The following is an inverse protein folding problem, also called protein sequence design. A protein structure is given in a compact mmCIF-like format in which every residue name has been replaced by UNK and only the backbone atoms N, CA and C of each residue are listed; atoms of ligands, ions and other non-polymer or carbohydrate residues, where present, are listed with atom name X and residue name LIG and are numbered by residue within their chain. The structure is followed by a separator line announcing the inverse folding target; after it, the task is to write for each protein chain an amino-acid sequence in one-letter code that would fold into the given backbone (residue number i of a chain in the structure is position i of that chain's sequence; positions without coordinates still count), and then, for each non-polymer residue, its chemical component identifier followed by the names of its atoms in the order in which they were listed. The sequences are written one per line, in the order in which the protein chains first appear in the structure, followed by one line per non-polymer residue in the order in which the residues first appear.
data_IF_710504267977
#
_entry.id   IF_710504267977
#
_cell.length_a   1.000
_cell.length_b   1.000
_cell.length_c   1.000
_cell.angle_alpha   90.00
_cell.angle_beta   90.00
_cell.angle_gamma   90.00
#
_symmetry.space_group_name_H-M   'P 1'
#
loop_
_entity.id
_entity.type
_entity.pdbx_description
1 polymer ?
#
# COMPACT_ATOMS: atom_id res chain seq x y z
N UNK A 1 -20.96 18.80 -0.60
CA UNK A 1 -21.61 17.50 -0.32
C UNK A 1 -20.94 16.13 -1.57
N UNK A 2 -21.25 16.51 -2.92
CA UNK A 2 -20.20 15.34 -3.56
C UNK A 2 -18.95 15.28 -4.24
N UNK A 3 -18.22 16.40 -3.76
CA UNK A 3 -16.80 16.11 -3.52
C UNK A 3 -16.42 15.90 -2.59
N UNK A 4 -17.13 15.96 -1.05
CA UNK A 4 -16.55 15.00 -0.13
C UNK A 4 -16.91 13.23 -0.31
N UNK A 5 -18.33 13.45 -0.74
CA UNK A 5 -18.45 11.35 -1.52
C UNK A 5 -17.53 11.32 -2.35
N UNK A 6 -17.19 11.89 -3.29
CA UNK A 6 -16.47 11.06 -3.98
C UNK A 6 -14.98 11.08 -3.70
N UNK A 7 -13.97 11.75 -3.03
CA UNK A 7 -13.28 11.74 -1.92
C UNK A 7 -13.01 10.02 -1.13
N UNK A 8 -14.35 10.31 -0.63
CA UNK A 8 -14.62 8.94 -0.04
C UNK A 8 -14.27 7.96 -0.54
N UNK A 9 -14.88 7.77 -1.68
CA UNK A 9 -14.97 6.39 -2.33
C UNK A 9 -13.94 6.52 -2.94
N UNK A 10 -12.73 7.15 -3.73
CA UNK A 10 -11.81 7.57 -3.80
C UNK A 10 -10.52 6.78 -3.19
N UNK A 11 -10.52 7.13 -1.61
CA UNK A 11 -9.63 6.95 -0.61
C UNK A 11 -10.10 4.98 -0.68
N UNK A 12 -11.40 4.93 -0.39
CA UNK A 12 -12.00 3.67 -0.02
C UNK A 12 -11.61 2.62 -1.18
N UNK A 13 -11.32 2.97 -2.32
CA UNK A 13 -11.22 2.34 -3.17
C UNK A 13 -9.63 2.32 -3.54
N UNK A 14 -9.06 3.17 -3.26
CA UNK A 14 -7.10 3.20 -3.35
C UNK A 14 -6.69 2.31 -1.92
N UNK A 15 -7.24 2.42 -1.10
CA UNK A 15 -6.61 1.52 0.14
C UNK A 15 -7.33 0.02 -0.31
N UNK A 16 -8.85 -0.16 -0.57
CA UNK A 16 -8.94 -1.83 -1.12
C UNK A 16 -8.46 -2.31 -1.84
N UNK A 17 -7.53 -2.04 -2.94
CA UNK A 17 -6.46 -2.28 -4.32
C UNK A 17 -5.39 -2.34 -3.38
N UNK A 18 -4.55 -1.31 -2.51
CA UNK A 18 -3.64 -1.40 -1.51
C UNK A 18 -3.35 -3.07 -1.10
N UNK A 19 -4.60 -3.16 0.02
CA UNK A 19 -4.44 -3.98 0.48
C UNK A 19 -4.80 -5.85 -0.15
N UNK A 20 -5.12 -5.27 -1.45
CA UNK A 20 -5.26 -6.44 -2.61
C UNK A 20 -3.96 -7.13 -2.76
N UNK A 21 -3.45 -5.89 -3.38
CA UNK A 21 -1.66 -6.64 -3.97
C UNK A 21 -0.94 -6.84 -2.63
N UNK A 22 -0.91 -6.07 -1.65
CA UNK A 22 -0.63 -6.99 -0.45
C UNK A 22 -0.68 -7.96 0.32
N UNK A 23 -2.07 -9.01 -0.24
CA UNK A 23 -2.44 -10.25 0.40
C UNK A 23 -1.77 -10.90 -0.72
N UNK A 24 -1.83 -10.73 -2.06
CA UNK A 24 -1.11 -11.11 -2.96
C UNK A 24 0.23 -11.64 -2.99
N UNK A 25 0.81 -10.34 -3.00
CA UNK A 25 2.41 -10.40 -2.79
C UNK A 25 2.73 -11.31 -1.55
N UNK A 26 2.35 -11.24 -0.34
CA UNK A 26 2.29 -12.23 0.92
C UNK A 26 1.76 -14.05 0.50
N UNK A 27 0.64 -13.72 -0.18
CA UNK A 27 0.92 -14.97 -0.78
C UNK A 27 1.42 -16.23 -1.59
N UNK A 28 2.13 -15.10 -2.88
CA UNK A 28 3.46 -15.37 -3.92
C UNK A 28 4.95 -15.48 -3.02
N UNK A 29 4.69 -14.99 -1.57
CA UNK A 29 6.10 -14.95 -0.77
C UNK A 29 7.02 -13.81 -1.26
N UNK A 30 6.40 -12.80 -2.41
CA UNK A 30 7.19 -11.63 -2.82
C UNK A 30 6.61 -10.24 -2.35
N UNK A 31 6.50 -10.31 -0.79
CA UNK A 31 6.08 -8.97 0.18
C UNK A 31 7.05 -8.15 0.23
N UNK A 32 8.32 -8.11 -0.04
CA UNK A 32 9.37 -7.43 0.15
C UNK A 32 9.84 -6.21 -1.26
N UNK A 33 9.12 -7.20 -2.35
CA UNK A 33 9.33 -6.33 -3.66
C UNK A 33 7.79 -5.49 -3.91
N UNK A 34 7.33 -6.35 -3.12
CA UNK A 34 5.77 -4.95 -3.17
C UNK A 34 6.39 -3.70 -2.12
N UNK A 35 7.14 -3.95 -1.70
CA UNK A 35 7.11 -2.76 -0.62
C UNK A 35 8.27 -1.67 -1.37
N UNK A 36 9.14 -2.81 -2.15
CA UNK A 36 9.99 -1.99 -2.60
C UNK A 36 9.50 -0.71 -4.03
N UNK A 37 8.48 -1.75 -4.30
CA UNK A 37 8.03 -1.33 -5.11
C UNK A 37 6.51 0.13 -5.27
N UNK A 38 6.36 0.00 -3.78
CA UNK A 38 5.45 1.07 -3.17
C UNK A 38 5.82 2.27 -2.84
N UNK A 39 7.06 2.30 -2.26
CA UNK A 39 8.04 3.07 -2.01
C UNK A 39 8.96 3.63 -2.97
N UNK A 40 9.10 3.24 -4.15
CA UNK A 40 9.83 3.38 -5.03
C UNK A 40 8.96 4.43 -6.16
N UNK A 41 7.36 4.12 -6.24
CA UNK A 41 6.74 4.52 -6.85
C UNK A 41 5.95 6.13 -6.40
N UNK A 42 6.88 6.50 -5.05
CA UNK A 42 6.65 7.42 -4.27
C UNK A 42 8.04 8.43 -4.07
N UNK A 43 8.91 7.84 -4.56
CA UNK A 43 10.42 8.90 -4.92
C UNK A 43 10.68 8.65 -3.24
N UNK A 44 10.00 7.57 -2.16
CA UNK A 44 10.50 7.44 -0.89
C UNK A 44 11.22 6.40 -0.79
N UNK A 45 12.64 6.03 -0.21
CA UNK A 45 13.18 4.71 0.66
C UNK A 45 12.51 4.23 1.75
N UNK A 46 12.67 3.07 1.25
CA UNK A 46 11.93 1.69 2.39
C UNK A 46 12.79 1.64 3.59
N UNK A 47 11.34 2.40 4.65
CA UNK A 47 12.07 2.48 5.98
C UNK A 47 12.35 0.87 6.58
N UNK A 48 13.70 1.63 7.91
CA UNK A 48 14.17 0.03 8.37
C UNK A 48 13.04 -0.70 8.67
N UNK A 49 13.34 -2.42 8.85
CA UNK A 49 12.16 -3.35 9.90
C UNK A 49 11.92 -2.85 10.96
N UNK A 50 11.45 -2.76 11.78
CA UNK A 50 10.82 -2.55 13.47
C UNK A 50 11.88 -3.83 14.00
N UNK A 51 12.23 -3.25 15.12
CA UNK A 51 13.16 -4.17 16.13
C UNK A 51 11.69 -4.85 16.86
N UNK A 52 11.73 -6.18 17.18
CA UNK A 52 11.19 -6.72 18.41
C UNK A 52 11.68 -6.07 19.72
N UNK A 53 11.47 -5.03 20.65
CA UNK A 53 11.80 -5.52 22.01
C UNK A 53 11.54 -6.51 23.00
#
# INVERSE_FOLDING_TARGET
MLASMLGTIHNLRYYQRLTEGMRDALDNGTFDEFVQDFYARRGLEVPPCPVDE
#
